data_IF_658453246971
#
_entry.id   IF_658453246971
#
_cell.length_a   1.000
_cell.length_b   1.000
_cell.length_c   1.000
_cell.angle_alpha   90.00
_cell.angle_beta   90.00
_cell.angle_gamma   90.00
#
_symmetry.space_group_name_H-M   'P 1'
#
loop_
_entity.id
_entity.type
_entity.pdbx_description
1 polymer ?
#
# COMPACT_ATOMS: atom_id res chain seq x y z
N UNK A 1 15.10 -3.59 24.54
CA UNK A 1 15.83 -2.60 25.47
C UNK A 1 16.87 -2.03 24.32
N UNK A 2 16.58 -0.28 24.21
CA UNK A 2 17.35 0.39 23.51
C UNK A 2 18.73 0.30 23.80
N UNK A 3 19.37 0.36 23.19
CA UNK A 3 21.13 0.47 23.18
C UNK A 3 21.71 1.45 22.94
N UNK A 4 20.82 2.96 23.12
CA UNK A 4 20.93 4.30 22.59
C UNK A 4 21.49 4.89 24.01
N UNK A 5 22.31 5.33 24.09
CA UNK A 5 22.54 6.34 25.92
C UNK A 5 21.85 7.41 25.32
N UNK A 6 20.86 7.55 26.36
CA UNK A 6 19.86 8.79 26.55
C UNK A 6 20.14 9.77 26.66
N UNK A 7 21.68 9.72 27.50
CA UNK A 7 22.24 11.14 28.34
C UNK A 7 23.75 10.15 28.17
N UNK A 8 24.41 11.37 28.04
CA UNK A 8 26.44 11.13 28.10
C UNK A 8 26.52 12.28 28.48
N UNK A 9 27.85 12.12 29.84
CA UNK A 9 28.42 12.82 30.37
C UNK A 9 29.80 12.55 30.48
N UNK A 10 30.44 13.27 29.67
CA UNK A 10 32.19 13.23 29.63
C UNK A 10 32.39 14.23 30.42
N UNK A 11 33.60 14.06 31.04
CA UNK A 11 34.08 14.80 32.26
C UNK A 11 35.63 14.75 31.21
N UNK A 12 36.70 15.96 31.07
CA UNK A 12 37.28 16.32 30.96
C UNK A 12 38.34 16.65 31.68
N UNK A 13 39.87 16.54 31.73
CA UNK A 13 40.54 17.08 33.27
C UNK A 13 41.44 17.66 32.41
N UNK A 14 42.15 18.63 32.34
CA UNK A 14 43.02 19.40 31.74
C UNK A 14 43.97 19.54 32.58
N UNK A 15 45.36 18.96 32.94
CA UNK A 15 46.18 19.13 33.80
C UNK A 15 47.64 19.86 33.14
N UNK A 16 48.77 20.71 33.79
CA UNK A 16 49.60 20.81 33.38
C UNK A 16 50.64 20.05 34.53
N UNK A 17 51.46 19.13 33.29
CA UNK A 17 53.24 19.14 34.27
C UNK A 17 53.82 19.54 33.87
N UNK A 18 54.39 20.13 35.29
CA UNK A 18 55.37 21.41 35.73
C UNK A 18 56.29 20.41 36.08
N UNK A 19 57.63 20.49 35.58
CA UNK A 19 59.18 20.00 35.98
C UNK A 19 59.57 20.82 36.44
N UNK A 20 60.49 20.84 37.60
CA UNK A 20 61.73 21.57 37.96
C UNK A 20 63.03 21.48 36.97
N UNK A 21 63.13 23.08 36.31
CA UNK A 21 64.32 23.40 35.34
C UNK A 21 64.71 24.25 35.75
N UNK A 22 66.43 23.99 36.13
CA UNK A 22 67.04 25.15 36.81
C UNK A 22 67.28 26.25 35.57
N UNK A 23 67.45 26.04 34.27
CA UNK A 23 67.84 26.92 33.26
C UNK A 23 66.73 27.56 32.67
N UNK A 24 65.75 27.71 33.66
CA UNK A 24 64.40 28.73 33.09
C UNK A 24 63.82 29.14 34.71
N UNK A 25 63.97 30.41 34.99
CA UNK A 25 64.04 31.04 36.12
C UNK A 25 62.33 31.15 36.78
N UNK A 26 61.70 31.15 35.64
CA UNK A 26 60.41 30.53 36.20
C UNK A 26 60.16 29.06 36.70
N UNK A 27 60.88 28.28 36.47
CA UNK A 27 60.25 27.12 36.72
C UNK A 27 61.33 26.21 37.93
N UNK A 28 62.70 26.98 37.97
CA UNK A 28 63.51 26.76 39.03
C UNK A 28 63.63 26.87 40.54
N UNK A 29 62.48 26.90 40.62
CA UNK A 29 61.57 27.22 42.43
C UNK A 29 61.10 26.26 42.62
N UNK A 30 60.15 25.60 41.53
CA UNK A 30 58.94 24.44 41.60
C UNK A 30 59.63 23.18 41.43
N UNK A 31 58.61 22.74 42.56
CA UNK A 31 58.73 21.08 42.78
C UNK A 31 58.13 20.42 41.53
N UNK A 32 58.41 19.44 41.11
CA UNK A 32 57.34 18.34 40.30
C UNK A 32 56.49 18.36 40.40
N UNK A 33 55.23 19.00 39.70
CA UNK A 33 53.67 18.89 40.43
C UNK A 33 53.03 18.89 38.80
N UNK A 34 52.11 18.58 39.37
CA UNK A 34 50.86 18.44 37.80
C UNK A 34 50.03 19.47 38.42
N UNK A 35 50.01 20.36 37.91
CA UNK A 35 48.77 21.51 38.12
C UNK A 35 47.42 20.86 37.29
N UNK A 36 46.44 20.99 38.13
CA UNK A 36 44.87 20.98 37.61
C UNK A 36 44.66 22.38 36.78
N UNK A 37 44.46 22.24 35.14
CA UNK A 37 44.01 24.24 34.98
C UNK A 37 42.51 24.17 34.51
N UNK A 38 42.06 23.20 34.63
CA UNK A 38 40.19 23.50 34.24
C UNK A 38 39.87 21.66 33.89
N UNK A 39 38.82 21.87 34.30
CA UNK A 39 37.73 20.65 33.96
C UNK A 39 37.07 21.04 33.07
N UNK A 40 36.59 20.28 31.74
CA UNK A 40 35.65 20.37 30.75
C UNK A 40 34.11 19.33 31.12
N UNK A 41 33.30 19.68 31.27
CA UNK A 41 32.34 19.19 31.11
C UNK A 41 31.26 19.29 29.96
N UNK A 42 31.90 18.30 28.63
CA UNK A 42 31.10 18.09 28.07
C UNK A 42 29.89 17.12 28.00
N UNK A 43 28.36 17.58 28.15
CA UNK A 43 27.35 16.93 28.54
C UNK A 43 26.56 17.25 27.29
N UNK A 44 26.18 16.21 26.61
CA UNK A 44 24.62 16.63 25.74
C UNK A 44 23.68 16.86 26.77
N UNK A 45 23.17 18.13 27.18
CA UNK A 45 22.32 17.64 28.44
C UNK A 45 21.12 17.43 27.75
N UNK A 46 20.16 16.22 28.50
CA UNK A 46 19.45 15.49 28.34
C UNK A 46 18.67 15.66 26.98
N UNK A 47 18.35 14.97 25.91
CA UNK A 47 17.47 14.86 24.98
C UNK A 47 16.53 16.04 25.26
N UNK A 48 15.46 17.21 24.64
CA UNK A 48 14.79 18.15 25.15
C UNK A 48 13.67 17.43 25.62
N UNK A 49 12.84 17.89 27.01
CA UNK A 49 12.21 16.86 27.64
C UNK A 49 10.87 16.48 26.49
N UNK A 50 10.37 17.07 25.94
CA UNK A 50 9.97 16.24 24.33
C UNK A 50 9.89 15.25 23.96
N UNK A 51 11.00 14.94 23.81
CA UNK A 51 11.52 14.35 22.40
C UNK A 51 11.23 12.91 23.12
N UNK A 52 12.40 13.28 24.96
CA UNK A 52 12.87 11.94 26.12
C UNK A 52 10.80 11.68 25.85
N UNK A 53 10.15 11.82 26.02
CA UNK A 53 8.60 11.70 26.19
C UNK A 53 7.66 10.98 25.57
N UNK A 54 8.39 11.03 24.16
CA UNK A 54 7.76 10.45 23.05
C UNK A 54 8.76 8.95 22.61
N UNK A 55 10.38 9.50 23.21
CA UNK A 55 10.83 7.90 23.08
C UNK A 55 10.45 7.07 24.35
N UNK A 56 10.54 7.73 25.24
CA UNK A 56 9.59 6.48 26.50
C UNK A 56 8.04 6.34 25.92
N UNK A 57 7.34 6.71 25.69
CA UNK A 57 6.01 6.37 25.63
C UNK A 57 6.05 5.20 24.21
N UNK A 58 6.77 5.56 23.49
CA UNK A 58 7.23 4.42 22.03
C UNK A 58 7.73 3.05 22.42
N UNK A 59 8.63 3.23 23.81
CA UNK A 59 9.30 2.14 24.16
C UNK A 59 9.16 1.29 25.09
N UNK A 60 7.98 1.84 25.89
CA UNK A 60 7.56 1.69 27.09
C UNK A 60 5.96 0.97 26.77
N UNK A 61 4.92 1.29 25.78
CA UNK A 61 4.14 0.81 25.39
C UNK A 61 4.73 0.02 23.90
N UNK A 62 5.61 -0.22 23.78
CA UNK A 62 6.15 -1.40 22.88
C UNK A 62 5.31 -2.78 23.04
N UNK A 63 5.96 -3.25 23.87
CA UNK A 63 6.11 -4.64 24.57
C UNK A 63 4.85 -4.86 24.85
N UNK A 64 3.55 -4.13 25.32
CA UNK A 64 2.32 -4.44 25.33
C UNK A 64 1.13 -4.16 23.99
N UNK A 65 1.93 -2.96 23.50
CA UNK A 65 1.21 -2.69 21.98
C UNK A 65 0.96 -3.72 21.02
N UNK A 66 2.73 -4.85 21.16
CA UNK A 66 2.62 -5.35 20.30
C UNK A 66 1.57 -6.42 19.74
N UNK A 67 1.76 -7.65 20.88
CA UNK A 67 0.76 -8.37 21.48
C UNK A 67 -1.50 -7.67 21.48
N UNK A 68 -0.94 -6.82 21.50
CA UNK A 68 -2.81 -6.23 21.73
C UNK A 68 -3.18 -5.95 20.18
N UNK A 69 -1.76 -5.10 19.39
CA UNK A 69 -2.58 -5.23 17.68
C UNK A 69 -2.08 -6.37 17.00
N UNK A 70 -1.63 -7.56 17.37
CA UNK A 70 -1.50 -8.88 16.75
C UNK A 70 -3.00 -9.70 17.22
N UNK A 71 -3.43 -9.84 18.31
CA UNK A 71 -4.90 -10.51 18.85
C UNK A 71 -5.65 -9.42 18.04
N UNK A 72 -5.85 -7.80 18.26
CA UNK A 72 -6.49 -7.34 17.43
C UNK A 72 -6.95 -7.69 15.89
N UNK A 73 -5.89 -7.45 15.14
CA UNK A 73 -5.65 -7.88 13.76
C UNK A 73 -6.27 -9.52 13.93
N UNK A 74 -5.96 -10.58 14.09
CA UNK A 74 -6.46 -11.93 14.05
C UNK A 74 -8.15 -12.12 14.07
N UNK A 75 -8.51 -11.14 15.25
CA UNK A 75 -10.02 -11.21 15.70
C UNK A 75 -10.63 -10.69 14.40
N UNK A 76 -9.95 -9.49 14.10
CA UNK A 76 -10.79 -9.11 13.18
C UNK A 76 -10.74 -9.63 11.91
N UNK A 77 -9.77 -10.40 11.55
CA UNK A 77 -9.61 -11.14 10.32
C UNK A 77 -10.73 -12.51 10.34
N UNK A 78 -10.58 -12.92 11.82
CA UNK A 78 -11.88 -13.99 12.01
C UNK A 78 -13.14 -13.30 11.14
N UNK A 79 -13.46 -12.12 11.96
CA UNK A 79 -14.78 -12.08 11.95
C UNK A 79 -14.89 -11.09 10.32
N UNK A 80 -13.85 -10.79 9.43
CA UNK A 80 -13.93 -10.51 7.68
C UNK A 80 -14.29 -12.23 7.49
N UNK A 81 -13.20 -12.98 7.43
CA UNK A 81 -13.93 -14.05 7.33
C UNK A 81 -15.49 -14.83 6.99
N UNK A 82 -15.61 -14.65 8.47
CA UNK A 82 -17.00 -15.33 8.45
C UNK A 82 -18.18 -14.38 8.08
N UNK A 83 -17.89 -12.81 7.96
CA UNK A 83 -18.90 -12.23 7.06
C UNK A 83 -19.32 -12.49 5.97
N UNK A 84 -17.92 -12.84 5.04
CA UNK A 84 -17.75 -13.09 3.60
C UNK A 84 -18.09 -14.40 3.82
N UNK A 85 -18.07 -15.33 4.85
CA UNK A 85 -18.71 -16.56 4.76
C UNK A 85 -20.45 -16.36 4.51
N UNK A 86 -20.87 -16.06 5.39
CA UNK A 86 -22.24 -15.87 5.43
C UNK A 86 -23.26 -14.74 4.34
N UNK A 87 -22.15 -13.89 4.04
CA UNK A 87 -22.77 -12.92 2.39
C UNK A 87 -22.30 -14.20 1.32
N UNK A 88 -21.40 -15.46 1.29
CA UNK A 88 -21.04 -16.39 0.28
C UNK A 88 -22.21 -17.33 0.16
N UNK A 89 -22.61 -17.58 1.66
CA UNK A 89 -23.70 -18.53 1.41
C UNK A 89 -25.27 -18.16 0.79
N UNK A 90 -25.36 -16.74 1.61
CA UNK A 90 -26.27 -16.24 1.16
C UNK A 90 -26.77 -15.73 -0.10
N UNK A 91 -25.90 -15.41 -1.03
CA UNK A 91 -25.58 -14.88 -2.49
C UNK A 91 -25.36 -16.90 -3.27
N UNK A 92 -25.57 -17.99 -2.75
CA UNK A 92 -25.06 -19.31 -3.19
C UNK A 92 -26.50 -19.44 -3.36
N UNK A 93 -27.04 -19.92 -2.05
CA UNK A 93 -29.10 -20.12 -2.19
C UNK A 93 -29.59 -19.53 -3.56
N UNK A 94 -29.62 -18.38 -4.09
CA UNK A 94 -30.62 -17.45 -4.70
C UNK A 94 -29.75 -17.97 -6.30
N UNK A 95 -28.58 -18.48 -6.10
CA UNK A 95 -27.50 -18.27 -7.62
C UNK A 95 -28.04 -19.87 -7.97
N UNK A 96 -28.46 -20.65 -7.27
CA UNK A 96 -29.07 -22.00 -7.93
C UNK A 96 -30.25 -22.01 -8.36
N UNK A 97 -31.01 -20.92 -8.07
CA UNK A 97 -33.10 -20.59 -8.66
C UNK A 97 -32.18 -19.74 -9.75
N UNK A 98 -31.68 -18.70 -9.42
CA UNK A 98 -30.87 -17.86 -10.89
C UNK A 98 -30.48 -18.92 -12.33
N UNK A 99 -29.80 -20.15 -11.71
CA UNK A 99 -28.98 -20.94 -12.83
C UNK A 99 -29.80 -22.15 -13.08
N UNK A 100 -31.23 -22.33 -12.39
CA UNK A 100 -32.64 -22.89 -12.66
C UNK A 100 -33.32 -22.36 -13.75
N UNK A 101 -33.28 -21.13 -13.86
CA UNK A 101 -34.35 -19.94 -14.37
C UNK A 101 -33.51 -19.62 -15.47
N UNK A 102 -31.96 -19.32 -15.49
CA UNK A 102 -31.31 -19.21 -16.98
C UNK A 102 -30.85 -20.77 -17.87
N UNK A 103 -30.93 -22.00 -17.22
CA UNK A 103 -30.97 -23.26 -18.05
C UNK A 103 -32.62 -22.88 -18.52
N UNK A 104 -33.85 -22.50 -17.88
CA UNK A 104 -35.42 -22.34 -18.57
C UNK A 104 -35.12 -21.79 -19.50
N UNK A 105 -34.29 -20.33 -19.54
CA UNK A 105 -34.71 -19.13 -20.17
C UNK A 105 -33.84 -19.58 -21.70
N UNK A 106 -32.78 -20.05 -21.81
CA UNK A 106 -32.03 -20.40 -22.97
C UNK A 106 -32.31 -21.34 -23.47
N UNK A 107 -33.14 -22.26 -23.13
CA UNK A 107 -33.98 -23.51 -23.91
C UNK A 107 -34.92 -22.57 -24.90
N UNK A 108 -35.74 -21.57 -24.22
CA UNK A 108 -36.35 -21.00 -24.65
C UNK A 108 -36.49 -19.76 -26.34
N UNK A 109 -35.17 -19.24 -25.32
CA UNK A 109 -34.43 -17.96 -26.47
C UNK A 109 -33.63 -18.56 -28.05
N UNK A 110 -33.61 -19.83 -27.99
CA UNK A 110 -33.04 -20.58 -29.03
C UNK A 110 -34.39 -20.21 -30.65
N UNK A 111 -35.72 -19.89 -30.27
CA UNK A 111 -36.68 -20.50 -31.41
C UNK A 111 -36.82 -18.80 -31.84
N UNK A 112 -36.48 -17.98 -30.80
CA UNK A 112 -36.31 -15.96 -31.43
C UNK A 112 -35.53 -16.06 -32.41
N UNK A 113 -34.03 -16.74 -32.06
CA UNK A 113 -32.64 -15.63 -32.59
C UNK A 113 -32.86 -16.96 -34.71
N UNK A 114 -33.53 -18.25 -33.98
CA UNK A 114 -33.67 -18.48 -35.81
C UNK A 114 -34.54 -18.01 -36.60
N UNK A 115 -35.72 -16.98 -36.33
CA UNK A 115 -35.83 -16.33 -37.36
C UNK A 115 -35.90 -14.82 -37.59
N UNK A 116 -35.10 -14.43 -36.51
CA UNK A 116 -34.29 -13.05 -36.91
C UNK A 116 -33.50 -13.17 -38.27
N UNK A 117 -32.60 -14.32 -37.99
CA UNK A 117 -31.78 -14.91 -39.39
C UNK A 117 -31.86 -14.74 -40.61
N UNK A 118 -33.27 -15.07 -40.81
CA UNK A 118 -33.83 -15.03 -42.40
C UNK A 118 -33.79 -14.19 -43.29
N UNK A 119 -34.22 -12.68 -42.54
CA UNK A 119 -34.23 -11.51 -42.82
C UNK A 119 -33.17 -10.58 -43.29
N UNK A 120 -32.21 -11.00 -42.68
CA UNK A 120 -30.42 -10.30 -43.06
C UNK A 120 -30.05 -11.19 -44.29
N UNK A 121 -30.58 -12.50 -44.92
CA UNK A 121 -30.17 -12.80 -45.81
C UNK A 121 -30.80 -12.35 -46.91
N UNK A 122 -31.93 -11.93 -46.99
CA UNK A 122 -32.99 -11.38 -48.23
C UNK A 122 -32.50 -10.10 -48.76
N UNK A 123 -31.45 -9.34 -47.97
CA UNK A 123 -31.53 -8.14 -48.31
C UNK A 123 -30.23 -7.92 -49.39
N UNK A 124 -29.24 -9.17 -48.96
CA UNK A 124 -27.57 -9.32 -49.60
C UNK A 124 -28.10 -9.87 -51.37
N UNK A 125 -29.48 -10.26 -52.17
CA UNK A 125 -29.25 -10.45 -53.34
C UNK A 125 -29.82 -9.50 -54.13
N UNK A 126 -30.51 -8.46 -54.03
CA UNK A 126 -30.73 -7.64 -54.42
C UNK A 126 -29.69 -6.30 -55.56
N UNK A 127 -28.85 -6.48 -56.26
CA UNK A 127 -28.06 -5.93 -56.98
C UNK A 127 -27.53 -6.96 -57.89
N UNK A 128 -27.94 -6.42 -59.48
CA UNK A 128 -27.65 -6.47 -60.76
C UNK A 128 -28.25 -7.22 -61.86
N UNK A 129 -29.07 -7.05 -62.79
CA UNK A 129 -29.14 -7.49 -63.94
C UNK A 129 -29.42 -6.17 -64.62
N UNK A 130 -28.42 -5.32 -65.24
CA UNK A 130 -28.58 -3.98 -65.98
C UNK A 130 -28.10 -4.92 -67.22
N UNK A 131 -29.37 -5.34 -68.47
CA UNK A 131 -28.70 -5.41 -69.99
C UNK A 131 -29.88 -5.06 -70.65
N UNK A 132 -29.35 -4.10 -71.81
CA UNK A 132 -29.52 -4.23 -72.55
C UNK A 132 -30.60 -5.22 -73.81
N UNK A 133 -31.63 -5.05 -74.38
CA UNK A 133 -31.77 -5.27 -76.34
C UNK A 133 -33.32 -5.21 -76.19
N UNK A 134 -33.50 -4.07 -77.23
CA UNK A 134 -33.33 -3.59 -78.08
C UNK A 134 -34.57 -4.88 -79.23
N UNK A 135 -35.89 -3.80 -80.11
CA UNK A 135 -36.48 -4.44 -81.09
C UNK A 135 -38.10 -5.29 -80.69
N UNK A 136 -38.94 -5.24 -80.87
CA UNK A 136 -40.05 -5.96 -81.29
C UNK A 136 -41.09 -5.37 -80.31
N UNK A 137 -42.26 -5.04 -80.54
CA UNK A 137 -43.32 -4.88 -81.54
C UNK A 137 -44.73 -4.08 -81.38
N UNK A 138 -44.68 -3.29 -82.25
CA UNK A 138 -45.69 -2.85 -82.61
C UNK A 138 -46.68 -3.53 -83.32
N UNK A 139 -47.99 -3.29 -83.56
CA UNK A 139 -49.17 -2.21 -83.30
C UNK A 139 -50.88 -3.07 -83.59
N UNK A 140 -51.56 -2.03 -82.58
CA UNK A 140 -52.91 -2.36 -83.07
C UNK A 140 -53.61 -0.90 -83.25
N UNK A 141 -54.12 -1.01 -84.89
CA UNK A 141 -54.93 -0.06 -85.18
C UNK A 141 -56.49 -0.26 -85.38
N UNK A 142 -57.02 0.73 -85.32
CA UNK A 142 -58.58 0.64 -85.45
C UNK A 142 -59.89 0.45 -84.46
N UNK A 143 -60.67 1.76 -83.96
CA UNK A 143 -61.56 2.38 -85.34
C UNK A 143 -61.89 3.82 -84.74
#
# INVERSE_FOLDING_TARGET
KLGVPVEGKVRVQLNLKVEHQPAINAVSKFPDIIFPIMWLEEGIDELTPSIRRWVYLATTFSDVAVPCITYGLILVGIVVIATVLVKSYHNIMPAQETIELGKKTMRRGSSFIVNGQNRLLVVRESYILLNHNAEDAQPIVNV
#
